data_IF_572747032688
#
_entry.id   IF_572747032688
#
_cell.length_a   1.000
_cell.length_b   1.000
_cell.length_c   1.000
_cell.angle_alpha   90.00
_cell.angle_beta   90.00
_cell.angle_gamma   90.00
#
_symmetry.space_group_name_H-M   'P 1'
#
loop_
_entity.id
_entity.type
_entity.pdbx_description
1 polymer ?
#
# COMPACT_ATOMS: atom_id res chain seq x y z
N UNK A 1 -6.07 -11.91 -5.11
CA UNK A 1 -5.63 -10.45 -6.26
C UNK A 1 -5.39 -8.87 -5.26
N UNK A 2 -6.91 -8.61 -4.81
CA UNK A 2 -6.32 -7.94 -3.17
C UNK A 2 -4.98 -7.86 -2.27
N UNK A 3 -5.06 -9.29 -1.97
CA UNK A 3 -3.45 -9.73 -1.13
C UNK A 3 -2.04 -8.95 -1.41
N UNK A 4 -2.05 -9.29 -2.77
CA UNK A 4 -0.57 -8.48 -3.47
C UNK A 4 -0.56 -6.68 -3.00
N UNK A 5 -1.74 -6.09 -3.57
CA UNK A 5 -2.27 -4.92 -3.66
C UNK A 5 -1.91 -4.43 -2.14
N UNK A 6 -2.12 -5.09 -1.07
CA UNK A 6 -2.18 -4.45 0.35
C UNK A 6 -0.93 -5.00 0.62
N UNK A 7 0.17 -5.98 0.66
CA UNK A 7 1.47 -6.25 0.76
C UNK A 7 2.30 -4.86 -0.14
N UNK A 8 1.86 -4.71 -1.10
CA UNK A 8 3.14 -3.55 -1.81
C UNK A 8 2.29 -1.78 -1.07
N UNK A 9 1.37 -2.04 -0.99
CA UNK A 9 0.67 -0.74 -0.01
C UNK A 9 1.47 -0.68 1.02
N UNK A 10 1.69 -1.66 1.73
CA UNK A 10 2.03 -2.18 3.31
C UNK A 10 3.48 -1.60 2.95
N UNK A 11 4.35 -1.93 1.99
CA UNK A 11 5.55 -2.32 1.95
C UNK A 11 5.92 -0.44 1.44
N UNK A 12 5.58 0.15 0.77
CA UNK A 12 5.54 1.49 -0.03
C UNK A 12 5.00 2.69 1.30
N UNK A 13 4.16 2.33 2.34
CA UNK A 13 3.84 3.16 3.12
C UNK A 13 4.85 3.22 4.50
N UNK A 14 5.68 2.01 4.46
CA UNK A 14 7.01 1.33 5.42
C UNK A 14 8.24 2.69 4.83
N UNK A 15 8.44 2.68 3.49
CA UNK A 15 9.28 2.38 3.19
C UNK A 15 9.59 4.67 3.07
N UNK A 16 7.70 5.28 3.22
CA UNK A 16 7.91 6.43 3.37
C UNK A 16 7.78 6.86 4.73
N UNK A 17 7.85 5.79 6.13
CA UNK A 17 8.27 6.05 7.04
C UNK A 17 6.51 6.25 7.85
N UNK A 18 5.51 5.84 7.23
CA UNK A 18 4.24 6.26 7.41
C UNK A 18 4.25 5.22 8.51
N UNK A 19 2.99 5.53 9.63
CA UNK A 19 2.03 4.63 10.36
C UNK A 19 1.06 4.40 9.73
N UNK A 20 0.16 3.85 9.99
CA UNK A 20 -1.25 3.34 9.57
C UNK A 20 -1.81 4.63 9.55
N UNK A 21 -2.31 5.26 10.61
CA UNK A 21 -2.55 6.54 11.44
C UNK A 21 -2.35 8.08 10.22
N UNK A 22 -0.88 7.60 10.53
CA UNK A 22 -0.69 9.09 9.15
C UNK A 22 -1.22 8.88 7.63
N UNK A 23 -1.24 7.86 7.13
CA UNK A 23 -1.24 7.74 6.00
C UNK A 23 -2.96 7.70 6.05
N UNK A 24 -3.58 7.02 6.75
CA UNK A 24 -5.04 7.21 6.68
C UNK A 24 -5.31 8.80 6.46
N UNK A 25 -4.95 9.30 7.73
CA UNK A 25 -5.52 10.65 7.99
C UNK A 25 -5.02 11.37 6.57
N UNK A 26 -3.93 11.15 5.88
CA UNK A 26 -3.69 11.94 4.53
C UNK A 26 -4.08 11.61 3.36
N UNK A 27 -5.04 10.18 3.21
CA UNK A 27 -5.93 9.84 2.35
C UNK A 27 -7.09 10.19 2.86
N UNK A 28 -7.65 10.38 4.21
CA UNK A 28 -8.92 10.79 4.84
C UNK A 28 -10.11 9.41 4.62
N UNK A 29 -9.49 8.51 5.21
CA UNK A 29 -9.97 7.61 5.63
C UNK A 29 -9.74 7.04 7.18
N UNK A 30 -10.96 5.97 7.41
CA UNK A 30 -10.53 5.40 8.80
C UNK A 30 -9.11 4.28 8.61
N UNK A 31 -8.74 4.86 9.68
CA UNK A 31 -6.97 3.44 9.79
C UNK A 31 -7.39 1.72 9.66
N UNK A 32 -8.44 1.15 10.35
CA UNK A 32 -9.60 0.34 10.02
C UNK A 32 -9.79 -0.18 8.67
N UNK A 33 -10.24 1.05 7.58
CA UNK A 33 -10.46 0.91 6.29
C UNK A 33 -8.82 0.41 5.45
N UNK A 34 -7.64 1.32 6.03
CA UNK A 34 -6.42 1.40 5.81
C UNK A 34 -6.39 -0.06 6.32
N UNK A 35 -6.19 -0.68 7.06
CA UNK A 35 -5.64 -2.02 7.83
C UNK A 35 -6.52 -3.42 7.25
N UNK A 36 -7.96 -3.01 6.86
CA UNK A 36 -7.96 -3.76 6.11
C UNK A 36 -7.66 -4.13 4.37
N UNK A 37 -7.40 -3.29 4.05
CA UNK A 37 -6.79 -2.65 2.38
C UNK A 37 -5.37 -3.59 2.29
N UNK A 38 -4.85 -3.05 3.23
CA UNK A 38 -2.86 -3.86 3.79
C UNK A 38 -3.15 -5.48 3.70
N UNK A 39 -4.45 -5.82 4.67
CA UNK A 39 -4.61 -7.42 4.82
C UNK A 39 -4.41 -7.98 3.34
N UNK A 40 -5.19 -6.82 2.49
CA UNK A 40 -5.99 -7.73 1.50
C UNK A 40 -7.32 -8.37 1.48
N UNK A 41 -7.94 -7.54 2.70
CA UNK A 41 -9.24 -8.40 3.16
C UNK A 41 -10.32 -7.51 2.55
N UNK A 42 -10.07 -6.00 2.04
CA UNK A 42 -10.70 -5.45 0.59
C UNK A 42 -10.12 -4.63 0.21
N UNK A 43 -10.88 -4.48 -1.21
CA UNK A 43 -10.34 -3.80 -2.38
C UNK A 43 -10.59 -2.05 -2.03
N UNK A 44 -9.71 -1.36 -2.26
CA UNK A 44 -10.24 0.36 -2.31
C UNK A 44 -10.59 0.50 -3.72
N UNK A 45 -11.53 1.48 -4.08
CA UNK A 45 -12.39 1.99 -5.26
C UNK A 45 -11.10 2.60 -6.33
N UNK A 46 -10.69 3.17 -7.40
CA UNK A 46 -9.69 3.07 -7.93
C UNK A 46 -9.21 4.49 -7.45
N UNK A 47 -10.20 5.78 -7.09
CA UNK A 47 -10.15 6.99 -6.63
C UNK A 47 -9.03 7.28 -5.00
N UNK A 48 -9.70 6.11 -4.27
CA UNK A 48 -8.65 5.38 -3.32
C UNK A 48 -7.00 5.52 -3.65
N UNK A 49 -7.46 4.19 -4.54
CA UNK A 49 -6.03 4.01 -5.18
C UNK A 49 -4.78 5.48 -6.07
N UNK A 50 -5.57 6.22 -6.44
CA UNK A 50 -4.97 7.38 -7.34
C UNK A 50 -4.56 8.11 -5.81
N UNK A 51 -5.17 8.39 -4.75
CA UNK A 51 -5.17 9.22 -3.70
C UNK A 51 -3.38 8.82 -2.96
N UNK A 52 -3.68 7.33 -2.21
CA UNK A 52 -2.69 6.75 -1.98
C UNK A 52 -1.26 6.87 -2.95
N UNK A 53 -1.69 6.40 -4.27
CA UNK A 53 -0.19 6.74 -5.62
C UNK A 53 0.52 8.32 -4.69
N UNK A 54 -0.66 8.76 -5.16
CA UNK A 54 -0.23 10.36 -4.67
C UNK A 54 0.45 11.30 -3.60
N UNK A 55 -0.02 10.36 -2.42
CA UNK A 55 0.05 10.76 -1.17
C UNK A 55 2.07 9.74 -0.85
N UNK A 56 2.06 8.73 -1.20
CA UNK A 56 2.86 8.15 -1.12
C UNK A 56 4.23 7.94 -2.55
N UNK A 57 3.96 9.31 -3.21
CA UNK A 57 4.53 9.51 -4.13
C UNK A 57 5.33 8.83 -5.05
N UNK A 58 4.64 7.99 -5.63
CA UNK A 58 4.76 6.73 -6.72
C UNK A 58 4.10 6.78 -8.00
N UNK A 59 4.09 6.59 -8.73
CA UNK A 59 3.25 5.97 -10.02
C UNK A 59 2.32 5.18 -9.64
N UNK A 60 1.32 4.94 -10.22
CA UNK A 60 -0.07 4.04 -10.15
C UNK A 60 0.27 2.87 -9.88
N UNK A 61 1.29 2.59 -10.70
CA UNK A 61 1.78 0.89 -11.42
C UNK A 61 2.08 0.44 -9.99
N UNK A 62 3.14 1.57 -9.59
CA UNK A 62 4.00 0.92 -8.54
C UNK A 62 3.08 0.18 -7.55
N UNK A 63 1.46 0.29 -7.14
CA UNK A 63 1.02 -0.21 -6.05
C UNK A 63 0.80 -1.68 -6.65
N UNK A 64 1.28 -2.08 -7.79
CA UNK A 64 0.74 -3.48 -8.23
C UNK A 64 2.31 -3.97 -9.02
N UNK A 65 3.35 -3.32 -8.47
CA UNK A 65 4.30 -4.00 -8.98
C UNK A 65 4.40 -5.45 -8.01
N UNK A 66 4.95 -6.45 -8.00
CA UNK A 66 5.27 -7.34 -7.47
C UNK A 66 6.74 -6.74 -7.07
N UNK A 67 7.27 -6.91 -5.53
CA UNK A 67 9.03 -6.91 -5.40
C UNK A 67 9.50 -8.19 -6.22
N UNK A 68 10.01 -8.25 -7.49
CA UNK A 68 11.27 -9.79 -7.84
C UNK A 68 11.29 -10.03 -6.30
N UNK A 69 10.81 -11.30 -6.21
CA UNK A 69 11.28 -12.28 -5.10
C UNK A 69 12.80 -11.85 -4.37
N UNK A 70 13.17 -11.26 -3.30
CA UNK A 70 14.56 -11.05 -2.85
C UNK A 70 15.00 -12.31 -2.98
N UNK A 71 15.75 -12.79 -3.72
CA UNK A 71 16.16 -13.96 -3.92
C UNK A 71 16.83 -14.18 -2.71
N UNK A 72 16.80 -14.50 -2.04
CA UNK A 72 17.60 -15.00 -0.28
C UNK A 72 18.74 -15.63 -1.24
N UNK A 73 19.84 -14.68 -1.49
CA UNK A 73 21.38 -15.03 -1.52
C UNK A 73 21.89 -15.27 -0.38
N UNK A 74 21.02 -16.94 -0.09
CA UNK A 74 21.56 -17.70 0.84
C UNK A 74 23.11 -17.94 1.09
N UNK A 75 23.85 -17.48 1.31
CA UNK A 75 25.25 -17.63 0.93
C UNK A 75 25.62 -18.55 1.88
#
# INVERSE_FOLDING_TARGET
MSELLGRRLRALRRLKRLTQQELAEKIDVSVTLLSSIERGSKYPRLELIKKIAKVLAVPLEELFVLPESIQEHSS
#
